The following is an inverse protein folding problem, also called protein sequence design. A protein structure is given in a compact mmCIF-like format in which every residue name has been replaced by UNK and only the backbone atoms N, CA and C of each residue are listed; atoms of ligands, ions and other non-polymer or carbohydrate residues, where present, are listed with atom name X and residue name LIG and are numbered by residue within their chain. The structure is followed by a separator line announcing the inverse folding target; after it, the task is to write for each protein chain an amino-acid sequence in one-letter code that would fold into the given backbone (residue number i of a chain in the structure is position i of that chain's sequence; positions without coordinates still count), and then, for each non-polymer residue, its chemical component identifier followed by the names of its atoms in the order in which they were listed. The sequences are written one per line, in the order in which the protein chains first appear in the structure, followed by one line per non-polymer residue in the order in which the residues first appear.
data_IF_965168905154
#
_entry.id   IF_965168905154
#
_cell.length_a   1.000
_cell.length_b   1.000
_cell.length_c   1.000
_cell.angle_alpha   90.00
_cell.angle_beta   90.00
_cell.angle_gamma   90.00
#
_symmetry.space_group_name_H-M   'P 1'
#
loop_
_entity.id
_entity.type
_entity.pdbx_description
1 polymer ?
#
# COMPACT_ATOMS: atom_id res chain seq x y z
N UNK A 1 5.49 -10.59 2.84
CA UNK A 1 5.65 -9.69 3.91
C UNK A 1 6.79 -9.23 4.57
N UNK A 2 8.07 -10.62 4.39
CA UNK A 2 9.61 -10.21 4.59
C UNK A 2 9.70 -8.69 3.76
N UNK A 3 10.04 -9.04 2.58
CA UNK A 3 10.53 -8.01 1.76
C UNK A 3 9.84 -6.43 1.98
N UNK A 4 8.31 -6.51 2.01
CA UNK A 4 7.82 -5.35 2.40
C UNK A 4 7.81 -4.59 3.72
N UNK A 5 8.22 -5.36 4.45
CA UNK A 5 8.89 -5.06 6.16
C UNK A 5 10.16 -4.25 5.65
N UNK A 6 11.42 -5.27 4.89
CA UNK A 6 12.59 -4.60 4.86
C UNK A 6 12.07 -2.82 4.06
N UNK A 7 11.55 -3.00 3.38
CA UNK A 7 11.35 -1.65 2.52
C UNK A 7 10.53 -0.55 3.24
N UNK A 8 9.55 -0.85 4.21
CA UNK A 8 9.33 -0.08 5.11
C UNK A 8 9.74 0.41 6.42
N UNK A 9 10.82 -0.58 6.54
CA UNK A 9 12.09 -0.29 7.74
C UNK A 9 13.31 0.70 7.12
N UNK A 10 13.29 0.65 5.84
CA UNK A 10 14.37 1.62 5.40
C UNK A 10 14.27 2.79 4.94
N UNK A 11 14.76 4.23 5.91
CA UNK A 11 14.52 5.26 5.21
C UNK A 11 14.86 5.43 3.91
N UNK A 12 15.62 5.13 3.62
CA UNK A 12 16.45 5.92 2.09
C UNK A 12 15.40 5.09 1.20
N UNK A 13 14.33 4.45 1.40
CA UNK A 13 13.21 4.22 0.37
C UNK A 13 12.11 5.46 0.32
N UNK A 14 12.04 6.46 -0.15
CA UNK A 14 11.53 7.39 -0.23
C UNK A 14 9.94 7.06 -0.97
N UNK A 15 9.97 6.51 -2.27
CA UNK A 15 8.92 6.28 -3.05
C UNK A 15 8.17 4.90 -2.97
N UNK A 16 7.56 4.65 -3.01
CA UNK A 16 6.75 2.66 -2.93
C UNK A 16 6.01 3.28 -4.43
N UNK A 17 6.43 2.45 -5.35
CA UNK A 17 5.34 1.76 -6.35
C UNK A 17 4.68 0.84 -6.24
N UNK A 18 3.44 0.42 -6.53
CA UNK A 18 2.53 -0.75 -6.48
C UNK A 18 1.72 -0.91 -7.34
N UNK A 19 1.55 -1.73 -7.65
CA UNK A 19 0.23 -1.88 -9.35
C UNK A 19 -1.32 -1.75 -8.55
N UNK A 20 -1.45 -2.62 -7.14
CA UNK A 20 -2.80 -2.30 -6.69
C UNK A 20 -2.40 -1.65 -5.71
N UNK A 21 -3.85 -1.39 -4.57
CA UNK A 21 -3.79 -1.15 -2.71
C UNK A 21 -3.96 -2.28 -2.25
N UNK A 22 -4.55 -3.37 -3.22
CA UNK A 22 -4.78 -4.41 -1.95
C UNK A 22 -3.36 -5.24 -2.00
N UNK A 23 -2.74 -5.49 -2.93
CA UNK A 23 -1.60 -5.98 -2.88
C UNK A 23 -0.28 -6.05 -1.88
N UNK A 24 -0.64 -4.26 -1.48
CA UNK A 24 0.23 -3.96 -0.45
C UNK A 24 -0.47 -4.13 0.69
N UNK A 25 -1.55 -3.78 1.02
CA UNK A 25 -2.46 -4.21 2.25
C UNK A 25 -4.15 -3.99 2.18
N UNK A 26 -4.36 -5.29 2.21
CA UNK A 26 -6.16 -5.77 2.30
C UNK A 26 -6.93 -4.89 2.92
N UNK A 27 -5.99 -4.40 4.10
CA UNK A 27 -6.82 -3.41 5.53
C UNK A 27 -5.79 -2.62 5.67
N UNK A 28 -6.29 -1.20 6.25
CA UNK A 28 -4.95 -0.22 6.89
C UNK A 28 -3.81 0.22 5.74
N UNK A 29 -4.40 -0.06 4.31
CA UNK A 29 -3.64 0.87 3.53
C UNK A 29 -3.38 2.48 3.63
N UNK A 30 -4.47 3.11 4.33
CA UNK A 30 -4.47 4.67 4.53
C UNK A 30 -3.61 5.10 5.57
N UNK A 31 -3.59 3.81 6.54
CA UNK A 31 -2.73 4.15 7.45
C UNK A 31 -1.13 4.00 7.80
N UNK A 32 -0.92 3.31 6.60
CA UNK A 32 0.55 2.75 5.93
C UNK A 32 0.78 4.30 5.57
N UNK A 33 0.24 4.72 3.99
CA UNK A 33 0.07 5.65 3.26
C UNK A 33 0.46 6.78 4.17
N UNK A 34 -0.34 7.36 5.24
CA UNK A 34 -0.18 8.18 6.02
C UNK A 34 0.71 8.43 7.10
N UNK A 35 1.11 7.29 7.57
CA UNK A 35 2.56 7.14 8.23
C UNK A 35 4.24 7.46 7.26
N UNK A 36 4.00 6.74 6.31
CA UNK A 36 4.97 7.23 5.04
C UNK A 36 4.55 8.63 4.94
N UNK A 37 3.84 9.32 4.71
CA UNK A 37 3.50 10.88 4.23
C UNK A 37 4.07 11.60 5.03
N UNK A 38 3.65 11.33 7.28
CA UNK A 38 4.50 11.75 7.70
C UNK A 38 6.04 12.02 7.97
N UNK A 39 6.04 10.79 6.83
CA UNK A 39 7.84 10.47 7.04
C UNK A 39 8.50 11.34 5.98
N UNK A 40 7.52 12.41 4.93
CA UNK A 40 8.19 13.06 3.54
C UNK A 40 8.17 11.73 2.79
N UNK A 41 7.77 10.46 3.01
CA UNK A 41 7.56 9.57 2.16
C UNK A 41 6.41 9.12 1.54
N UNK A 42 6.26 8.67 -0.02
CA UNK A 42 4.92 8.69 -0.75
C UNK A 42 4.85 6.83 -1.51
N UNK A 43 3.64 6.90 -1.33
CA UNK A 43 3.08 5.86 -2.13
C UNK A 43 3.07 5.79 -3.70
N UNK A 44 2.87 5.28 -4.41
CA UNK A 44 2.59 5.41 -6.03
C UNK A 44 1.34 4.37 -6.13
N UNK A 45 0.17 4.58 -6.93
CA UNK A 45 -0.50 3.14 -6.91
C UNK A 45 -0.53 3.41 -8.45
N UNK A 46 -0.29 2.82 -9.33
CA UNK A 46 -0.11 2.08 -10.60
C UNK A 46 -1.67 1.52 -11.13
N UNK A 47 -2.74 2.35 -11.09
CA UNK A 47 -3.99 1.55 -11.13
C UNK A 47 -4.26 2.21 -12.53
N UNK A 48 -4.07 0.94 -13.86
CA UNK A 48 -4.78 0.60 -14.99
C UNK A 48 -6.45 0.66 -14.21
N UNK A 49 -6.97 1.94 -14.23
CA UNK A 49 -8.27 1.80 -14.17
C UNK A 49 -9.48 0.81 -14.02
N UNK A 50 -9.38 1.02 -12.56
CA UNK A 50 -11.20 0.77 -12.38
C UNK A 50 -12.09 1.46 -11.25
N UNK A 51 -12.98 2.39 -12.06
CA UNK A 51 -13.77 3.37 -11.54
C UNK A 51 -14.64 2.23 -10.36
N UNK A 52 -14.90 2.62 -8.98
CA UNK A 52 -15.74 1.59 -7.55
C UNK A 52 -16.34 0.30 -8.41
N UNK A 53 -15.31 -0.76 -7.54
CA UNK A 53 -16.40 -2.08 -7.18
C UNK A 53 -15.46 -2.57 -5.35
N UNK A 54 -15.89 -2.75 -4.71
CA UNK A 54 -16.36 -3.87 -3.55
C UNK A 54 -14.88 -3.98 -2.90
N UNK A 55 -15.25 -3.21 -1.98
CA UNK A 55 -14.36 -3.97 -0.58
C UNK A 55 -15.55 -4.76 -0.21
N UNK A 56 -15.85 -6.21 -1.20
CA UNK A 56 -16.39 -7.31 -0.46
C UNK A 56 -15.29 -8.63 -1.34
N UNK A 57 -14.35 -8.50 -0.80
CA UNK A 57 -14.36 -10.61 -0.55
C UNK A 57 -12.59 -10.44 0.03
N UNK A 58 -13.04 -10.50 1.53
CA UNK A 58 -12.77 -11.94 1.90
C UNK A 58 -12.63 -11.83 3.30
N UNK A 59 -13.87 -12.61 3.86
CA UNK A 59 -14.10 -13.14 5.34
C UNK A 59 -14.38 -14.50 4.81
N UNK A 60 -13.25 -15.65 5.16
CA UNK A 60 -13.39 -17.01 4.99
C UNK A 60 -11.87 -16.76 4.05
N UNK A 61 -10.90 -18.00 4.62
CA UNK A 61 -10.80 -19.02 5.71
C UNK A 61 -9.81 -18.44 7.01
#
# INVERSE_FOLDING_TARGET
RRKLMRLLSDPEVTTIIVEHRDRLARFGFEYIEAALLAQGRKIIVMEPGEVKDDLVQDMIE
#
